data_IF_761698629444
#
_entry.id   IF_761698629444
#
_cell.length_a   1.000
_cell.length_b   1.000
_cell.length_c   1.000
_cell.angle_alpha   90.00
_cell.angle_beta   90.00
_cell.angle_gamma   90.00
#
_symmetry.space_group_name_H-M   'P 1'
#
loop_
_entity.id
_entity.type
_entity.pdbx_description
1 polymer ?
#
# COMPACT_ATOMS: atom_id res chain seq x y z
N UNK A 1 18.89 13.04 12.46
CA UNK A 1 20.09 12.68 12.84
C UNK A 1 20.96 13.80 13.84
N UNK A 2 19.66 14.89 14.24
CA UNK A 2 20.86 16.46 14.09
C UNK A 2 21.26 16.45 16.09
N UNK A 3 20.00 15.52 16.94
CA UNK A 3 20.76 15.67 17.88
C UNK A 3 21.78 14.25 19.12
N UNK A 4 21.83 13.43 17.60
CA UNK A 4 23.04 12.29 17.71
C UNK A 4 23.63 12.28 16.95
N UNK A 5 24.51 13.16 15.96
CA UNK A 5 25.35 12.93 14.85
C UNK A 5 26.56 11.82 15.02
N UNK A 6 26.50 11.12 16.11
CA UNK A 6 27.19 10.14 16.36
C UNK A 6 26.59 8.58 15.91
N UNK A 7 25.20 8.71 16.03
CA UNK A 7 24.37 7.61 15.86
C UNK A 7 24.19 7.55 14.33
N UNK A 8 24.44 5.77 13.79
CA UNK A 8 24.42 5.10 13.10
C UNK A 8 23.25 4.41 13.00
N UNK A 9 21.73 5.27 12.95
CA UNK A 9 20.96 4.36 12.41
C UNK A 9 21.25 3.66 11.16
N UNK A 10 20.59 2.16 11.37
CA UNK A 10 20.42 1.24 10.17
C UNK A 10 19.18 1.00 9.85
N UNK A 11 18.63 0.42 8.98
CA UNK A 11 17.39 -0.19 8.46
C UNK A 11 17.78 -2.02 9.07
N UNK A 12 16.75 -2.58 9.54
CA UNK A 12 16.88 -4.36 9.37
C UNK A 12 15.72 -4.54 8.80
N UNK A 13 16.52 -5.46 8.09
CA UNK A 13 15.25 -6.30 7.22
C UNK A 13 15.84 -7.34 8.32
N UNK A 14 14.00 -7.45 9.00
CA UNK A 14 13.87 -8.55 9.96
C UNK A 14 13.53 -10.31 9.04
N UNK A 15 13.30 -10.31 7.68
CA UNK A 15 12.89 -11.57 7.17
C UNK A 15 14.06 -11.33 5.44
N UNK A 16 14.75 -11.49 5.55
CA UNK A 16 16.10 -11.38 4.53
C UNK A 16 16.18 -12.57 3.69
N UNK A 17 15.48 -13.81 4.04
CA UNK A 17 15.23 -15.11 3.10
C UNK A 17 14.53 -15.14 2.53
N UNK A 18 12.99 -14.20 2.96
CA UNK A 18 12.17 -13.89 2.08
C UNK A 18 11.42 -13.11 1.04
N UNK A 19 11.33 -13.39 0.10
CA UNK A 19 11.06 -12.76 -1.18
C UNK A 19 10.07 -11.93 -0.76
N UNK A 20 10.26 -10.61 -0.96
CA UNK A 20 9.55 -9.48 -0.70
C UNK A 20 8.73 -9.10 -1.73
N UNK A 21 7.09 -9.44 -1.30
CA UNK A 21 6.03 -8.89 -2.01
C UNK A 21 5.88 -7.59 -2.77
N UNK A 22 5.69 -7.32 -3.82
CA UNK A 22 5.30 -5.93 -4.37
C UNK A 22 4.23 -5.95 -4.38
N UNK A 23 3.49 -4.89 -4.47
CA UNK A 23 2.26 -3.78 -4.46
C UNK A 23 1.56 -4.36 -5.52
N UNK A 24 0.79 -3.87 -6.21
CA UNK A 24 0.37 -4.10 -7.53
C UNK A 24 0.48 -2.60 -8.31
N UNK A 25 0.84 -2.76 -9.32
CA UNK A 25 1.14 -0.77 -10.24
C UNK A 25 -0.51 -0.15 -10.33
N UNK A 26 -1.08 -0.88 -9.64
CA UNK A 26 -2.78 0.15 -9.74
C UNK A 26 -3.32 0.52 -8.21
N UNK A 27 -2.22 0.05 -7.18
CA UNK A 27 -2.17 0.20 -5.76
C UNK A 27 -1.56 2.05 -5.54
N UNK A 28 -2.84 2.71 -5.10
CA UNK A 28 -3.01 3.86 -4.45
C UNK A 28 -2.90 4.71 -5.65
N UNK A 29 -3.98 3.93 -6.87
CA UNK A 29 -4.35 5.07 -7.68
C UNK A 29 -5.37 6.29 -7.79
N UNK A 30 -5.11 7.19 -8.49
CA UNK A 30 -6.46 7.92 -8.64
C UNK A 30 -7.58 8.10 -9.76
N UNK A 31 -9.00 8.16 -9.64
CA UNK A 31 -9.90 7.95 -10.31
C UNK A 31 -10.48 8.97 -10.55
N UNK A 32 -10.86 9.39 -11.82
CA UNK A 32 -11.99 10.61 -11.71
C UNK A 32 -13.34 9.70 -12.18
N UNK A 33 -13.84 10.62 -11.82
CA UNK A 33 -15.60 9.97 -11.13
C UNK A 33 -15.93 10.36 -12.95
N UNK A 34 -17.11 9.14 -13.33
CA UNK A 34 -17.26 8.76 -14.60
C UNK A 34 -18.63 9.97 -15.23
N UNK A 35 -18.96 10.70 -14.15
CA UNK A 35 -19.81 11.97 -13.86
C UNK A 35 -19.08 12.66 -13.95
N UNK A 36 -18.01 13.11 -14.05
CA UNK A 36 -17.42 14.21 -14.22
C UNK A 36 -17.33 15.54 -15.25
N UNK A 37 -17.94 16.77 -14.81
CA UNK A 37 -18.27 17.81 -15.95
C UNK A 37 -16.88 17.96 -17.09
N UNK A 38 -15.69 17.71 -15.88
CA UNK A 38 -14.77 18.49 -16.74
C UNK A 38 -13.53 17.07 -16.64
N UNK A 39 -13.89 16.67 -16.66
CA UNK A 39 -13.27 14.81 -16.92
C UNK A 39 -11.35 15.16 -17.48
N UNK A 40 -11.00 16.05 -18.35
CA UNK A 40 -10.00 15.86 -19.24
C UNK A 40 -9.41 16.96 -18.30
N UNK A 41 -9.89 18.17 -17.90
CA UNK A 41 -9.34 19.30 -16.26
C UNK A 41 -8.72 18.36 -15.70
N UNK A 42 -9.59 17.64 -15.22
CA UNK A 42 -8.90 16.78 -14.09
C UNK A 42 -7.63 15.86 -14.38
N UNK A 43 -7.77 15.59 -15.31
CA UNK A 43 -6.77 14.30 -16.13
C UNK A 43 -5.48 15.25 -16.41
N UNK A 44 -5.80 16.49 -16.98
CA UNK A 44 -4.63 17.91 -17.07
C UNK A 44 -4.09 18.16 -15.80
N UNK A 45 -4.65 17.78 -14.77
CA UNK A 45 -3.90 18.19 -13.36
C UNK A 45 -3.54 17.17 -12.77
N UNK A 46 -3.90 15.70 -13.01
CA UNK A 46 -3.16 14.92 -12.64
C UNK A 46 -1.87 14.56 -13.35
N UNK A 47 -2.06 14.57 -14.19
CA UNK A 47 -0.68 14.89 -15.71
C UNK A 47 0.48 16.23 -14.65
N UNK A 48 0.46 16.82 -14.59
CA UNK A 48 0.92 17.70 -13.83
C UNK A 48 1.72 16.97 -12.49
N UNK A 49 0.66 16.89 -11.57
CA UNK A 49 0.98 16.86 -10.64
C UNK A 49 2.36 15.08 -10.21
N UNK A 50 1.67 14.41 -11.25
CA UNK A 50 2.49 13.13 -11.52
C UNK A 50 3.72 13.03 -12.34
N UNK A 51 4.17 14.16 -12.68
CA UNK A 51 5.14 14.23 -14.35
C UNK A 51 5.54 15.79 -14.21
N UNK A 52 5.52 16.64 -13.87
CA UNK A 52 6.29 17.81 -13.38
C UNK A 52 7.00 17.28 -12.12
N UNK A 53 7.85 18.65 -11.95
CA UNK A 53 8.67 17.94 -10.70
C UNK A 53 7.95 19.46 -9.59
N UNK A 54 7.85 20.58 -10.40
CA UNK A 54 7.63 21.61 -9.50
C UNK A 54 6.47 21.39 -9.01
N UNK A 55 5.11 20.28 -9.69
CA UNK A 55 4.03 20.72 -8.94
C UNK A 55 3.82 19.09 -7.84
N UNK A 56 4.90 18.18 -8.06
CA UNK A 56 5.37 16.98 -7.64
C UNK A 56 5.40 17.41 -6.07
N UNK A 57 7.08 18.33 -6.12
CA UNK A 57 7.86 18.72 -4.91
C UNK A 57 6.87 19.67 -4.44
N UNK A 58 5.57 20.31 -5.09
CA UNK A 58 4.82 20.69 -4.53
C UNK A 58 3.87 20.07 -3.28
N UNK A 59 3.27 19.12 -3.62
CA UNK A 59 2.22 18.11 -3.43
C UNK A 59 2.76 17.49 -2.77
N UNK A 60 3.77 16.69 -2.25
CA UNK A 60 4.61 16.21 -1.55
C UNK A 60 5.10 16.48 -0.36
N UNK A 61 5.80 17.58 -0.58
CA UNK A 61 7.38 18.42 0.09
C UNK A 61 6.63 19.43 0.81
N UNK A 62 5.57 20.05 0.03
CA UNK A 62 5.17 21.57 0.67
C UNK A 62 6.27 22.57 -0.62
N UNK A 63 5.72 24.02 0.00
CA UNK A 63 6.52 25.03 -0.11
C UNK A 63 7.60 24.90 0.00
N UNK A 64 9.00 24.93 -1.17
CA UNK A 64 10.20 25.23 -1.57
C UNK A 64 10.78 26.77 -0.30
N UNK A 65 11.50 26.30 0.69
CA UNK A 65 12.31 27.65 1.00
C UNK A 65 11.27 27.90 2.59
N UNK A 66 10.31 27.53 2.57
CA UNK A 66 9.22 27.30 4.12
C UNK A 66 9.02 26.01 4.35
N UNK A 67 8.54 24.87 3.99
CA UNK A 67 8.92 23.68 4.37
C UNK A 67 10.22 22.87 4.57
N UNK A 68 10.62 22.82 3.01
CA UNK A 68 12.03 21.93 2.48
C UNK A 68 12.85 22.85 1.79
N UNK A 69 13.98 22.36 1.72
CA UNK A 69 15.04 23.03 0.65
C UNK A 69 15.59 21.98 0.15
N UNK A 70 16.38 22.20 -1.20
CA UNK A 70 16.88 21.41 -2.27
C UNK A 70 18.35 21.06 -2.22
N UNK A 71 18.64 19.94 -2.14
CA UNK A 71 20.28 19.48 -1.70
C UNK A 71 20.69 19.02 -3.15
N UNK A 72 20.74 19.59 -4.12
CA UNK A 72 20.84 18.93 -5.49
C UNK A 72 20.09 18.60 -5.54
N UNK A 73 19.94 17.81 -6.80
CA UNK A 73 18.66 17.79 -8.17
C UNK A 73 17.72 16.55 -7.62
N UNK A 74 18.34 15.65 -6.10
CA UNK A 74 17.74 14.40 -5.70
C UNK A 74 17.52 14.03 -4.61
N UNK A 75 18.67 15.28 -3.95
CA UNK A 75 18.37 14.92 -2.26
C UNK A 75 17.58 16.02 -1.31
N UNK A 76 17.08 16.12 -0.20
CA UNK A 76 15.81 16.95 -0.13
C UNK A 76 16.50 17.22 1.72
N UNK A 77 15.87 18.30 2.15
CA UNK A 77 15.98 18.60 3.75
C UNK A 77 14.59 19.23 4.45
N UNK A 78 14.15 18.51 5.19
CA UNK A 78 12.91 19.75 5.18
C UNK A 78 13.46 20.57 6.59
N UNK A 79 12.84 21.28 6.11
CA UNK A 79 13.16 22.68 7.31
C UNK A 79 12.52 22.16 8.45
N UNK A 80 13.35 23.07 9.90
CA UNK A 80 13.06 22.73 11.29
C UNK A 80 11.16 23.16 11.48
N UNK A 81 11.08 22.56 12.54
CA UNK A 81 9.59 22.00 12.82
C UNK A 81 8.24 22.01 12.09
N UNK A 82 8.55 21.37 10.30
CA UNK A 82 8.63 21.01 9.77
C UNK A 82 7.75 19.31 9.98
N UNK A 83 6.96 18.95 10.25
CA UNK A 83 6.95 17.39 10.32
C UNK A 83 6.97 16.72 8.94
N UNK A 84 8.03 15.56 9.03
CA UNK A 84 8.04 14.79 7.88
C UNK A 84 6.91 14.65 7.20
N UNK A 85 6.26 15.24 6.01
CA UNK A 85 5.52 15.28 5.28
C UNK A 85 5.30 13.40 5.07
N UNK A 86 4.33 13.15 5.72
CA UNK A 86 3.58 11.64 5.20
C UNK A 86 3.33 11.06 3.91
N UNK A 87 4.70 10.19 3.56
CA UNK A 87 4.96 10.53 2.11
C UNK A 87 3.87 10.25 1.18
N UNK A 88 3.88 11.53 0.56
CA UNK A 88 2.72 11.62 -0.79
C UNK A 88 1.84 10.83 -0.67
N UNK A 89 0.33 10.93 0.13
CA UNK A 89 -0.52 9.82 -0.53
C UNK A 89 -1.19 10.51 -2.25
N UNK A 90 -1.07 9.86 -2.85
CA UNK A 90 -2.34 9.08 -3.79
C UNK A 90 -2.62 9.78 -5.32
N UNK A 91 -1.51 10.63 -5.54
CA UNK A 91 -1.57 11.56 -6.95
C UNK A 91 -0.16 11.36 -7.53
N UNK A 92 -0.72 10.30 -8.08
CA UNK A 92 0.37 9.75 -9.19
C UNK A 92 1.58 9.10 -9.04
N UNK A 93 1.91 8.17 -8.53
CA UNK A 93 3.15 7.70 -8.36
C UNK A 93 4.07 7.10 -9.11
N UNK A 94 4.39 8.45 -9.73
CA UNK A 94 6.16 8.60 -10.21
C UNK A 94 7.10 8.41 -9.96
N UNK A 95 7.41 7.35 -9.70
CA UNK A 95 8.85 6.95 -9.02
C UNK A 95 9.74 7.15 -9.29
N UNK A 96 10.04 7.77 -10.60
CA UNK A 96 11.25 8.74 -10.34
C UNK A 96 11.56 10.07 -10.25
N UNK A 97 10.17 10.79 -9.31
CA UNK A 97 10.04 11.64 -9.05
C UNK A 97 10.14 12.28 -7.85
N UNK A 98 10.12 11.48 -6.75
CA UNK A 98 10.50 11.28 -5.60
C UNK A 98 12.05 11.41 -5.12
N UNK A 99 12.51 12.48 -4.26
CA UNK A 99 13.51 12.74 -3.55
C UNK A 99 14.26 11.96 -2.18
N UNK A 100 15.28 12.07 -1.89
CA UNK A 100 15.88 11.28 -0.79
C UNK A 100 16.14 11.83 0.51
N UNK A 101 15.23 12.05 1.42
CA UNK A 101 15.86 12.51 2.46
C UNK A 101 17.11 12.82 3.26
N UNK A 102 18.15 13.77 3.56
CA UNK A 102 19.29 13.39 4.25
C UNK A 102 18.65 13.06 5.87
N UNK A 103 18.06 12.71 6.05
CA UNK A 103 17.86 11.86 7.26
C UNK A 103 17.63 10.24 7.42
N UNK A 104 17.72 10.09 6.10
CA UNK A 104 17.56 8.82 6.18
C UNK A 104 18.63 7.76 6.08
N UNK A 105 17.96 6.62 6.65
CA UNK A 105 19.05 5.88 7.49
C UNK A 105 20.20 5.50 6.61
N UNK A 106 21.48 5.18 6.98
CA UNK A 106 22.73 5.22 5.82
C UNK A 106 22.31 4.22 5.08
N UNK A 107 21.89 3.38 5.11
CA UNK A 107 21.96 1.89 4.40
C UNK A 107 20.69 1.67 3.65
N UNK A 108 19.56 3.03 3.87
CA UNK A 108 18.33 2.97 2.78
C UNK A 108 18.58 2.76 1.79
N UNK A 109 19.64 3.22 0.75
CA UNK A 109 19.25 2.83 -0.90
C UNK A 109 19.70 1.88 -0.91
N UNK A 110 21.10 0.86 -0.55
CA UNK A 110 21.48 -0.38 -0.53
C UNK A 110 20.42 -1.57 -0.46
N UNK A 111 19.07 -1.16 1.16
CA UNK A 111 18.06 -1.49 1.61
C UNK A 111 17.35 -1.98 0.33
N UNK A 112 16.92 -1.08 -0.59
CA UNK A 112 16.01 -0.69 -1.20
C UNK A 112 16.56 -1.54 -2.29
N UNK A 113 17.79 -0.99 -3.10
CA UNK A 113 18.59 -2.22 -3.63
C UNK A 113 18.51 -4.05 -3.55
N UNK A 114 18.10 -4.57 -2.34
CA UNK A 114 18.36 -5.75 -2.13
C UNK A 114 16.19 -6.18 -2.31
N UNK A 115 15.78 -5.12 -1.73
CA UNK A 115 13.97 -5.36 -2.33
C UNK A 115 14.05 -5.73 -3.48
N UNK A 116 14.53 -4.71 -4.59
CA UNK A 116 14.33 -5.07 -5.60
C UNK A 116 15.16 -5.89 -6.47
N UNK A 117 15.76 -6.34 -5.51
CA UNK A 117 16.50 -7.82 -6.00
C UNK A 117 16.12 -9.00 -5.80
N UNK A 118 15.50 -9.04 -4.51
CA UNK A 118 14.78 -10.03 -3.87
C UNK A 118 12.65 -10.04 -4.01
N UNK A 119 12.60 -9.12 -4.99
CA UNK A 119 10.80 -8.82 -4.95
C UNK A 119 10.48 -9.99 -5.80
N UNK A 120 8.95 -10.38 -5.59
CA UNK A 120 8.17 -10.84 -6.43
C UNK A 120 6.67 -10.06 -6.42
N UNK A 121 5.91 -10.46 -7.67
CA UNK A 121 4.88 -9.69 -7.92
C UNK A 121 4.15 -11.22 -7.92
N UNK A 122 3.29 -11.34 -7.45
CA UNK A 122 1.90 -12.46 -7.18
C UNK A 122 1.38 -12.56 -8.84
N UNK A 123 1.27 -13.45 -9.20
CA UNK A 123 0.46 -13.70 -10.30
C UNK A 123 -1.23 -12.62 -10.56
N UNK A 124 -1.73 -13.40 -9.28
CA UNK A 124 -3.15 -12.56 -9.73
C UNK A 124 -3.13 -11.34 -8.59
N UNK A 125 -1.85 -10.81 -8.85
CA UNK A 125 -1.60 -9.14 -8.09
C UNK A 125 -2.70 -8.16 -9.05
N UNK A 126 -3.23 -8.25 -10.21
CA UNK A 126 -3.94 -7.86 -11.15
C UNK A 126 -5.57 -7.71 -10.82
N UNK A 127 -5.79 -8.88 -10.81
CA UNK A 127 -6.92 -9.67 -10.12
C UNK A 127 -8.52 -8.72 -9.51
N UNK A 128 -9.36 -8.70 -10.26
CA UNK A 128 -9.81 -8.21 -9.47
C UNK A 128 -11.30 -9.13 -9.13
N UNK A 129 -11.74 -9.43 -8.27
CA UNK A 129 -12.68 -10.08 -7.76
C UNK A 129 -14.07 -9.84 -8.15
N UNK A 130 -14.88 -10.38 -9.01
CA UNK A 130 -16.48 -10.19 -8.97
C UNK A 130 -17.41 -11.18 -7.85
N UNK A 131 -17.88 -9.92 -7.20
CA UNK A 131 -18.79 -10.92 -6.18
C UNK A 131 -20.05 -11.23 -6.65
N UNK A 132 -20.62 -10.82 -7.97
CA UNK A 132 -21.82 -11.02 -8.38
C UNK A 132 -22.45 -12.45 -8.16
N UNK A 133 -21.94 -13.17 -8.16
CA UNK A 133 -22.08 -14.64 -8.26
C UNK A 133 -22.50 -15.24 -6.91
N UNK A 134 -22.04 -14.54 -5.89
CA UNK A 134 -21.34 -15.03 -4.57
C UNK A 134 -21.74 -13.96 -3.37
N UNK A 135 -22.83 -12.79 -3.77
CA UNK A 135 -23.04 -11.84 -3.19
C UNK A 135 -23.62 -11.60 -1.76
N UNK A 136 -24.33 -12.55 -1.80
CA UNK A 136 -25.49 -13.03 -0.46
C UNK A 136 -24.06 -13.68 0.58
N UNK A 137 -23.37 -14.83 -0.18
CA UNK A 137 -22.51 -15.58 0.42
C UNK A 137 -21.26 -14.54 1.39
N UNK A 138 -20.91 -13.86 0.53
CA UNK A 138 -19.77 -12.36 0.74
C UNK A 138 -20.52 -11.70 2.36
N UNK A 139 -21.86 -11.36 2.28
CA UNK A 139 -22.82 -10.22 3.19
C UNK A 139 -22.93 -11.68 4.34
N UNK A 140 -22.70 -12.33 4.51
CA UNK A 140 -23.11 -13.83 5.64
C UNK A 140 -21.45 -13.84 6.13
N UNK A 141 -20.47 -14.03 5.38
CA UNK A 141 -19.66 -14.66 5.79
C UNK A 141 -18.84 -12.89 6.67
N UNK A 142 -19.36 -12.22 5.87
CA UNK A 142 -18.54 -10.71 6.20
C UNK A 142 -18.99 -10.63 7.88
N UNK A 143 -20.37 -10.90 8.48
CA UNK A 143 -21.41 -11.03 9.73
C UNK A 143 -20.92 -11.57 10.72
N UNK A 144 -20.32 -13.20 10.14
CA UNK A 144 -19.29 -13.98 10.85
C UNK A 144 -18.06 -13.48 11.10
N UNK A 145 -17.55 -12.82 10.58
CA UNK A 145 -15.89 -12.71 10.19
C UNK A 145 -15.55 -11.28 11.26
N UNK A 146 -17.09 -10.17 11.01
CA UNK A 146 -17.17 -9.12 12.46
C UNK A 146 -17.08 -9.77 14.00
N UNK A 147 -17.97 -11.03 14.11
CA UNK A 147 -17.88 -11.44 15.13
C UNK A 147 -16.99 -12.24 15.49
N UNK A 148 -15.90 -12.95 14.59
CA UNK A 148 -14.47 -13.13 15.65
C UNK A 148 -13.79 -12.74 15.68
N UNK A 149 -13.27 -12.08 14.09
CA UNK A 149 -11.82 -11.48 13.59
C UNK A 149 -11.40 -10.62 14.98
N UNK A 150 -11.49 -9.32 15.77
CA UNK A 150 -10.59 -8.78 16.30
C UNK A 150 -10.69 -9.60 17.28
N UNK A 151 -11.56 -10.26 17.94
CA UNK A 151 -11.26 -11.21 19.36
C UNK A 151 -9.96 -12.25 19.50
N UNK A 152 -9.99 -13.00 17.89
CA UNK A 152 -8.96 -13.65 17.40
C UNK A 152 -7.33 -12.70 17.38
N UNK A 153 -7.94 -12.14 16.49
CA UNK A 153 -6.32 -11.19 16.32
C UNK A 153 -5.52 -10.40 16.87
N UNK A 154 -6.78 -9.55 17.80
CA UNK A 154 -6.19 -9.09 19.24
C UNK A 154 -5.44 -9.94 20.27
N UNK A 155 -5.59 -11.68 20.52
CA UNK A 155 -5.34 -12.02 21.26
C UNK A 155 -6.84 -12.44 22.84
N UNK A 156 -7.73 -11.91 22.13
CA UNK A 156 -9.14 -11.49 23.34
C UNK A 156 -9.44 -13.00 23.73
N UNK A 157 -9.43 -13.64 22.81
CA UNK A 157 -10.08 -15.46 23.27
C UNK A 157 -9.46 -15.84 24.57
N UNK A 158 -10.22 -16.26 25.40
CA UNK A 158 -9.87 -17.21 26.30
C UNK A 158 -9.94 -18.60 26.20
N UNK A 159 -9.99 -19.19 25.20
CA UNK A 159 -9.34 -20.33 24.35
C UNK A 159 -9.24 -20.26 22.77
N UNK A 160 -8.41 -19.45 22.56
CA UNK A 160 -7.79 -19.51 20.88
C UNK A 160 -8.53 -20.50 19.94
N UNK A 161 -8.07 -21.91 20.81
CA UNK A 161 -8.18 -23.30 19.80
C UNK A 161 -9.74 -23.23 19.41
N UNK A 162 -10.71 -23.35 20.55
CA UNK A 162 -12.00 -23.56 21.04
C UNK A 162 -12.83 -22.40 19.80
N UNK A 163 -12.40 -21.56 20.19
CA UNK A 163 -12.92 -20.04 19.33
C UNK A 163 -12.66 -20.03 17.76
N UNK A 164 -11.70 -20.45 17.63
CA UNK A 164 -11.03 -20.45 15.79
C UNK A 164 -11.66 -21.78 15.14
N UNK A 165 -12.57 -22.74 16.25
CA UNK A 165 -12.81 -23.83 15.66
C UNK A 165 -14.24 -23.16 15.34
N UNK A 166 -15.49 -22.95 16.58
CA UNK A 166 -16.45 -22.37 15.77
C UNK A 166 -16.23 -21.14 14.65
N UNK A 167 -15.28 -20.37 14.64
CA UNK A 167 -15.01 -19.51 13.73
C UNK A 167 -15.36 -20.33 12.44
N UNK A 168 -14.41 -21.34 11.75
CA UNK A 168 -14.39 -22.17 11.29
C UNK A 168 -15.39 -22.84 10.71
N UNK A 169 -16.25 -23.36 11.43
CA UNK A 169 -17.63 -23.95 11.26
C UNK A 169 -18.34 -22.83 11.17
N UNK A 170 -18.92 -21.53 11.61
CA UNK A 170 -19.50 -20.64 11.15
C UNK A 170 -19.31 -20.54 9.97
N UNK A 171 -18.18 -20.12 9.20
CA UNK A 171 -17.87 -19.49 8.53
C UNK A 171 -18.23 -20.52 6.66
N UNK A 172 -18.04 -21.92 6.99
CA UNK A 172 -18.76 -22.90 6.38
C UNK A 172 -19.88 -22.55 6.32
N UNK A 173 -21.05 -22.66 7.35
CA UNK A 173 -22.07 -22.21 7.06
C UNK A 173 -22.67 -21.30 6.15
N UNK A 174 -21.86 -20.25 6.30
CA UNK A 174 -22.00 -18.99 6.38
C UNK A 174 -22.18 -18.93 4.02
N UNK A 175 -21.34 -19.96 3.89
CA UNK A 175 -21.02 -20.38 2.24
C UNK A 175 -19.87 -19.98 1.93
N UNK A 176 -18.80 -19.96 2.82
CA UNK A 176 -17.19 -19.29 2.19
C UNK A 176 -16.93 -20.52 1.55
N UNK A 177 -17.59 -21.73 1.49
CA UNK A 177 -17.21 -22.69 0.57
C UNK A 177 -17.43 -21.95 -1.24
N UNK A 178 -18.41 -21.39 -1.08
CA UNK A 178 -18.73 -21.25 -2.64
C UNK A 178 -17.76 -19.85 -3.05
N UNK A 179 -17.64 -18.92 -2.02
CA UNK A 179 -16.96 -18.25 -2.38
C UNK A 179 -15.68 -18.37 -2.86
N UNK A 180 -14.85 -19.83 -2.13
CA UNK A 180 -13.71 -20.06 -2.51
C UNK A 180 -13.85 -20.61 -3.51
N UNK A 181 -14.81 -21.32 -4.27
CA UNK A 181 -14.92 -21.99 -5.37
C UNK A 181 -14.79 -20.84 -6.82
N UNK A 182 -15.78 -19.38 -6.69
CA UNK A 182 -15.51 -18.56 -7.29
C UNK A 182 -14.66 -18.07 -7.24
N UNK A 183 -13.98 -17.38 -6.72
CA UNK A 183 -12.68 -17.01 -6.59
C UNK A 183 -11.71 -17.88 -7.24
N UNK A 184 -11.46 -19.18 -6.62
CA UNK A 184 -10.68 -19.86 -7.90
C UNK A 184 -10.94 -20.47 -9.31
N UNK A 185 -12.11 -20.35 -9.60
CA UNK A 185 -12.79 -20.37 -10.98
C UNK A 185 -12.17 -19.26 -11.68
N UNK A 186 -12.46 -17.71 -10.99
CA UNK A 186 -12.09 -16.33 -11.71
C UNK A 186 -10.59 -16.54 -11.66
N UNK A 187 -9.55 -17.04 -10.85
CA UNK A 187 -8.53 -17.09 -10.55
C UNK A 187 -7.60 -17.67 -11.89
N UNK A 188 -8.50 -19.18 -12.08
CA UNK A 188 -7.94 -19.66 -12.72
C UNK A 188 -8.14 -19.29 -14.61
N UNK A 189 -9.55 -18.81 -14.61
CA UNK A 189 -9.65 -18.00 -15.73
C UNK A 189 -8.81 -16.50 -16.00
N UNK A 190 -8.05 -15.62 -14.97
CA UNK A 190 -7.42 -14.79 -15.15
C UNK A 190 -6.10 -15.04 -15.45
N UNK A 191 -5.77 -16.60 -14.75
CA UNK A 191 -4.15 -16.68 -15.17
C UNK A 191 -4.14 -17.57 -16.71
N UNK A 192 -5.15 -17.72 -17.12
CA UNK A 192 -4.88 -17.80 -18.79
C UNK A 192 -5.19 -17.11 -19.87
N UNK A 193 -5.38 -15.55 -19.61
CA UNK A 193 -5.16 -14.45 -20.52
C UNK A 193 -3.39 -13.94 -20.27
#
# INVERSE_FOLDING_TARGET
MTNHPEWKPEMVDILPDVPTGTNPIINNGTAINAKSKNAERALMVLDLLSQDRDYFDLSVYGVKGTDWDAEGDDDITMLPDVPDPFGGFGMGWNLNLPRISKDSAFNYLSMLEGFDQNHYTAELSLMSFDDTNVKNEIATVSAVRSKYASVLEFGFADDVEATYAEYRSELKKAGLDAIQEEYKRQAEEFLKQ
#
